data_IF_327471004918
#
_entry.id   IF_327471004918
#
_cell.length_a   1.000
_cell.length_b   1.000
_cell.length_c   1.000
_cell.angle_alpha   90.00
_cell.angle_beta   90.00
_cell.angle_gamma   90.00
#
_symmetry.space_group_name_H-M   'P 1'
#
loop_
_entity.id
_entity.type
_entity.pdbx_description
1 polymer ?
#
# COMPACT_ATOMS: atom_id res chain seq x y z
N UNK A 1 27.71 -9.48 0.45
CA UNK A 1 26.47 -9.20 1.99
C UNK A 1 25.85 -8.36 0.95
N UNK A 2 24.64 -9.63 1.41
CA UNK A 2 22.70 -8.77 0.95
C UNK A 2 22.01 -8.27 2.43
N UNK A 3 21.70 -7.05 1.88
CA UNK A 3 21.33 -6.07 3.28
C UNK A 3 20.00 -5.34 2.64
N UNK A 4 19.61 -4.73 3.25
CA UNK A 4 18.24 -3.68 2.52
C UNK A 4 18.89 -2.47 2.47
N UNK A 5 18.48 -1.72 1.32
CA UNK A 5 18.66 -0.74 0.74
C UNK A 5 18.07 0.73 1.03
N UNK A 6 16.79 0.92 0.62
CA UNK A 6 16.04 1.46 0.83
C UNK A 6 14.93 1.82 2.51
N UNK A 7 14.40 0.39 2.68
CA UNK A 7 14.27 0.40 3.43
C UNK A 7 14.59 0.35 4.91
N UNK A 8 14.37 0.38 5.90
CA UNK A 8 14.94 0.03 7.58
C UNK A 8 15.13 -1.10 7.66
N UNK A 9 16.18 -1.79 7.99
CA UNK A 9 16.53 -3.07 8.51
C UNK A 9 15.68 -4.19 8.80
N UNK A 10 14.68 -3.58 10.10
CA UNK A 10 13.53 -4.15 10.46
C UNK A 10 12.63 -4.06 9.92
N UNK A 11 12.00 -3.93 8.62
CA UNK A 11 10.83 -4.27 8.04
C UNK A 11 10.59 -5.21 7.51
N UNK A 12 9.46 -5.62 7.54
CA UNK A 12 9.05 -6.30 7.02
C UNK A 12 8.10 -6.89 5.52
N UNK A 13 8.59 -8.08 5.28
CA UNK A 13 8.22 -8.14 3.36
C UNK A 13 9.33 -7.41 2.46
N UNK A 14 8.09 -7.32 0.98
CA UNK A 14 8.98 -6.84 -0.20
C UNK A 14 7.92 -5.85 -0.63
N UNK A 15 8.12 -4.77 -0.36
CA UNK A 15 7.04 -4.01 -0.85
C UNK A 15 6.72 -3.42 -2.18
N UNK A 16 7.68 -3.71 -3.47
CA UNK A 16 7.25 -3.73 -4.77
C UNK A 16 6.51 -4.93 -5.30
N UNK A 17 6.32 -5.99 -4.81
CA UNK A 17 5.85 -7.63 -4.94
C UNK A 17 4.24 -6.98 -5.21
N UNK A 18 3.82 -7.86 -6.12
CA UNK A 18 2.12 -7.75 -6.18
C UNK A 18 1.55 -8.12 -5.18
N UNK A 19 1.93 -9.23 -4.44
CA UNK A 19 1.19 -9.65 -3.31
C UNK A 19 0.98 -8.82 -2.44
N UNK A 20 1.85 -8.05 -2.04
CA UNK A 20 2.36 -7.39 -0.85
C UNK A 20 0.95 -5.83 -1.36
N UNK A 21 0.42 -5.76 0.30
CA UNK A 21 -0.55 -5.11 0.14
C UNK A 21 -0.14 -3.59 -0.09
N UNK A 22 -0.92 -2.86 -0.57
CA UNK A 22 -0.95 -1.38 -1.13
C UNK A 22 -1.26 -0.42 0.13
N UNK A 23 -2.17 -0.92 1.00
CA UNK A 23 -2.90 -0.25 2.09
C UNK A 23 -2.75 1.39 2.00
N UNK A 24 -3.33 2.04 2.94
CA UNK A 24 -3.60 3.41 2.61
C UNK A 24 -4.63 3.78 4.05
N UNK A 25 -4.66 4.98 3.62
CA UNK A 25 -6.00 5.51 4.52
C UNK A 25 -7.01 6.45 3.92
N UNK A 26 -8.42 6.49 4.18
CA UNK A 26 -9.39 6.81 2.94
C UNK A 26 -9.22 8.22 3.27
N UNK A 27 -9.54 9.05 2.62
CA UNK A 27 -9.31 10.55 2.11
C UNK A 27 -10.27 11.39 1.58
N UNK A 28 -10.62 12.36 2.06
CA UNK A 28 -11.73 13.37 1.63
C UNK A 28 -11.43 13.98 0.40
N UNK A 29 -12.48 14.12 -0.37
CA UNK A 29 -12.50 14.92 -1.51
C UNK A 29 -13.91 14.83 -2.10
N UNK A 30 -14.22 16.60 -2.26
CA UNK A 30 -15.47 17.03 -2.66
C UNK A 30 -16.72 16.48 -1.19
N UNK A 31 -16.67 16.36 -0.50
CA UNK A 31 -17.37 16.02 0.73
C UNK A 31 -17.95 14.82 1.15
N UNK A 32 -16.88 13.79 -0.38
CA UNK A 32 -16.89 12.34 -0.10
C UNK A 32 -15.73 11.59 0.42
N UNK A 33 -16.05 10.55 0.96
CA UNK A 33 -14.57 9.87 1.87
C UNK A 33 -14.33 8.70 0.67
N UNK A 34 -13.21 8.72 0.13
CA UNK A 34 -12.38 8.24 -0.69
C UNK A 34 -11.39 6.87 -0.33
N UNK A 35 -12.00 6.11 -0.64
CA UNK A 35 -11.20 4.66 0.46
C UNK A 35 -9.62 4.20 -0.40
N UNK A 36 -8.93 3.23 0.33
CA UNK A 36 -7.57 3.46 0.15
C UNK A 36 -8.33 2.26 -1.31
N UNK A 37 -6.81 2.33 -1.91
CA UNK A 37 -6.67 1.62 -3.30
C UNK A 37 -7.18 0.18 -3.31
N UNK A 38 -6.69 -0.47 -2.59
CA UNK A 38 -6.72 -2.02 -1.81
C UNK A 38 -8.81 -2.72 -1.41
N UNK A 39 -9.47 -1.13 -1.19
CA UNK A 39 -10.64 -1.85 -0.78
C UNK A 39 -11.32 -1.15 -2.43
N UNK A 40 -11.00 -0.65 -2.96
CA UNK A 40 -11.52 0.24 -4.13
C UNK A 40 -12.30 -0.92 -5.21
N UNK A 41 -13.63 -0.53 -5.96
CA UNK A 41 -14.32 -1.71 -7.21
C UNK A 41 -13.32 -2.28 -7.79
N UNK A 42 -13.41 -3.48 -7.73
CA UNK A 42 -12.83 -4.33 -8.78
C UNK A 42 -13.87 -4.52 -9.41
N UNK A 43 -13.94 -4.22 -11.02
CA UNK A 43 -14.15 -4.81 -12.22
C UNK A 43 -14.10 -6.25 -12.45
N UNK A 44 -14.79 -6.96 -12.38
CA UNK A 44 -14.44 -8.42 -13.35
C UNK A 44 -14.92 -8.61 -14.10
#
# INVERSE_FOLDING_TARGET
>A
NLTRILMPDDWEGFPQRKDYPLGGVPVEYKGAEIPPPDQRRSYQ
#
